data_IF_828682190387
#
_entry.id   IF_828682190387
#
_cell.length_a   1.000
_cell.length_b   1.000
_cell.length_c   1.000
_cell.angle_alpha   90.00
_cell.angle_beta   90.00
_cell.angle_gamma   90.00
#
_symmetry.space_group_name_H-M   'P 1'
#
loop_
_entity.id
_entity.type
_entity.pdbx_description
1 polymer ?
#
# COMPACT_ATOMS: atom_id res chain seq x y z
N UNK A 1 2.55 -24.75 -0.70
CA UNK A 1 1.17 -24.22 -0.62
C UNK A 1 1.89 -23.84 -1.73
N UNK A 2 1.04 -22.67 -2.71
CA UNK A 2 1.93 -21.73 -3.71
C UNK A 2 0.49 -20.79 -3.74
N UNK A 3 1.12 -19.69 -2.68
CA UNK A 3 0.33 -18.54 -2.49
C UNK A 3 0.69 -17.91 -3.62
N UNK A 4 -0.51 -16.30 -4.12
CA UNK A 4 -0.47 -15.94 -5.61
C UNK A 4 -0.37 -13.89 -4.98
N UNK A 5 0.99 -13.49 -5.58
CA UNK A 5 0.89 -12.52 -5.08
C UNK A 5 -0.15 -11.43 -5.50
N UNK A 6 -0.56 -10.08 -4.86
CA UNK A 6 -1.48 -9.77 -5.39
C UNK A 6 -0.98 -8.35 -6.03
N UNK A 7 -0.08 -8.33 -6.22
CA UNK A 7 0.60 -7.36 -7.17
C UNK A 7 0.59 -7.75 -8.23
N UNK A 8 1.78 -8.90 -8.51
CA UNK A 8 2.57 -8.88 -9.63
C UNK A 8 2.00 -10.31 -10.33
N UNK A 9 0.83 -10.91 -9.50
CA UNK A 9 0.06 -12.44 -9.83
C UNK A 9 1.25 -13.74 -9.97
N UNK A 10 1.93 -13.47 -9.39
CA UNK A 10 2.94 -14.72 -9.50
C UNK A 10 3.01 -15.50 -8.37
N UNK A 11 3.08 -16.94 -8.59
CA UNK A 11 3.20 -17.69 -7.45
C UNK A 11 4.60 -18.09 -6.63
N UNK A 12 4.31 -18.19 -5.21
CA UNK A 12 5.19 -18.31 -4.40
C UNK A 12 5.31 -18.76 -3.21
N UNK A 13 5.71 -19.60 -2.24
CA UNK A 13 5.64 -20.53 -1.16
C UNK A 13 5.90 -19.62 0.11
N UNK A 14 6.35 -18.48 -0.15
CA UNK A 14 6.76 -17.88 1.33
C UNK A 14 7.27 -16.11 1.26
N UNK A 15 6.00 -15.63 1.84
CA UNK A 15 6.05 -13.99 1.20
C UNK A 15 5.70 -12.93 2.48
N UNK A 16 5.33 -12.10 2.26
CA UNK A 16 4.68 -11.30 3.41
C UNK A 16 3.08 -11.22 3.25
N UNK A 17 2.65 -11.08 4.61
CA UNK A 17 1.10 -11.36 4.72
C UNK A 17 0.49 -9.57 5.37
N UNK A 18 0.11 -9.04 4.77
CA UNK A 18 -0.81 -7.70 5.18
C UNK A 18 -1.80 -8.37 5.88
N UNK A 19 -2.05 -7.37 6.96
CA UNK A 19 -3.51 -7.60 7.67
C UNK A 19 -4.24 -7.30 6.81
N UNK A 20 -5.66 -7.38 6.91
CA UNK A 20 -6.58 -6.47 6.04
C UNK A 20 -7.00 -5.09 6.77
N UNK A 21 -7.08 -4.09 6.00
CA UNK A 21 -7.38 -2.93 6.90
C UNK A 21 -9.23 -2.81 7.38
N UNK A 22 -9.90 -3.34 6.36
CA UNK A 22 -11.29 -3.53 6.42
C UNK A 22 -11.94 -4.67 6.78
N UNK A 23 -12.95 -4.62 7.76
CA UNK A 23 -13.63 -6.00 7.60
C UNK A 23 -13.92 -6.79 6.17
N UNK A 24 -14.06 -6.49 5.17
CA UNK A 24 -14.24 -6.81 3.88
C UNK A 24 -13.11 -7.40 3.14
N UNK A 25 -11.92 -6.92 3.68
CA UNK A 25 -10.59 -7.16 2.71
C UNK A 25 -10.02 -8.45 3.00
N UNK A 26 -9.49 -8.91 1.92
CA UNK A 26 -8.89 -10.68 2.65
C UNK A 26 -7.79 -9.83 2.87
N UNK A 27 -6.95 -10.60 3.35
CA UNK A 27 -5.61 -11.36 3.47
C UNK A 27 -4.69 -10.78 2.40
N UNK A 28 -3.93 -9.90 2.58
CA UNK A 28 -3.24 -9.34 1.08
C UNK A 28 -1.49 -9.55 1.25
N UNK A 29 -1.78 -10.70 -0.10
CA UNK A 29 -0.11 -11.55 0.39
C UNK A 29 0.25 -10.96 -0.64
N UNK A 30 1.73 -11.04 -0.88
CA UNK A 30 2.50 -10.23 -0.96
C UNK A 30 4.25 -11.51 -1.54
N UNK A 31 4.57 -11.38 -2.67
CA UNK A 31 6.06 -12.46 -2.78
C UNK A 31 7.60 -11.64 -2.07
N UNK A 32 7.03 -10.16 -2.02
CA UNK A 32 8.55 -9.30 -1.56
C UNK A 32 8.19 -7.58 -1.43
N UNK A 33 8.96 -7.44 -0.76
CA UNK A 33 8.36 -5.82 -0.10
C UNK A 33 8.35 -4.88 -0.66
N UNK A 34 9.26 -5.06 -1.99
CA UNK A 34 8.83 -4.62 -3.56
C UNK A 34 7.20 -4.49 -3.92
N UNK A 35 7.00 -5.51 -4.43
CA UNK A 35 5.11 -5.52 -4.27
C UNK A 35 4.24 -5.41 -3.19
N UNK A 36 4.47 -5.64 -2.08
CA UNK A 36 3.62 -4.87 -0.91
C UNK A 36 4.18 -3.05 -0.96
N UNK A 37 5.13 -2.63 -0.95
CA UNK A 37 4.77 -1.12 -1.08
C UNK A 37 4.57 -0.77 -2.59
N UNK A 38 4.60 -1.16 -3.89
CA UNK A 38 3.83 -0.72 -4.49
C UNK A 38 2.85 -0.64 -4.61
N UNK A 39 2.14 -2.29 -4.03
CA UNK A 39 0.84 -2.03 -3.87
C UNK A 39 0.30 -1.21 -3.29
N UNK A 40 0.74 -0.69 -1.81
CA UNK A 40 0.52 0.55 -0.86
C UNK A 40 0.37 1.59 -1.58
N UNK A 41 1.20 2.10 -2.69
CA UNK A 41 1.53 3.44 -3.57
C UNK A 41 0.37 3.45 -4.44
N UNK A 42 -0.32 2.53 -5.10
CA UNK A 42 -1.14 2.24 -5.70
C UNK A 42 -2.49 2.89 -4.87
N UNK A 43 -2.64 2.12 -3.87
CA UNK A 43 -3.60 2.31 -3.02
C UNK A 43 -4.31 3.69 -2.21
N UNK A 44 -3.03 3.96 -1.80
CA UNK A 44 -2.92 5.45 -1.24
C UNK A 44 -3.37 6.67 -2.94
N UNK A 45 -2.76 6.07 -3.79
CA UNK A 45 -2.99 7.09 -4.79
C UNK A 45 -4.71 6.74 -5.39
N UNK A 46 -5.11 6.09 -5.77
CA UNK A 46 -6.62 5.44 -5.71
C UNK A 46 -6.89 6.16 -4.15
N UNK A 47 -6.98 6.40 -3.05
CA UNK A 47 -7.53 7.06 -2.10
C UNK A 47 -7.69 8.50 -2.29
N UNK A 48 -6.52 8.68 -2.59
CA UNK A 48 -6.26 10.14 -3.25
C UNK A 48 -6.89 10.19 -4.40
N UNK A 49 -7.43 10.08 -4.96
CA UNK A 49 -8.45 10.73 -6.21
C UNK A 49 -9.81 10.33 -5.84
N UNK A 50 -10.20 9.07 -5.49
CA UNK A 50 -11.57 8.95 -5.01
C UNK A 50 -12.09 9.48 -3.38
N UNK A 51 -10.97 9.88 -2.31
CA UNK A 51 -11.73 9.55 -1.34
C UNK A 51 -10.03 10.95 -0.73
N UNK A 52 -10.20 12.17 -1.11
CA UNK A 52 -9.01 13.13 -0.83
C UNK A 52 -9.23 13.49 0.35
N UNK A 53 -10.24 13.56 1.12
CA UNK A 53 -10.25 14.04 2.77
C UNK A 53 -9.95 12.92 3.78
N UNK A 54 -10.27 12.05 2.97
CA UNK A 54 -9.56 10.76 4.00
C UNK A 54 -7.78 10.50 3.65
N UNK A 55 -7.86 11.17 2.58
CA UNK A 55 -6.04 10.57 2.08
C UNK A 55 -5.20 12.01 3.19
N UNK A 56 -6.06 12.97 3.56
CA UNK A 56 -5.47 14.15 4.62
C UNK A 56 -5.27 13.44 5.42
N UNK A 57 -6.02 12.68 5.97
CA UNK A 57 -6.40 12.59 7.01
C UNK A 57 -5.27 11.07 7.52
N UNK A 58 -5.10 10.29 6.51
CA UNK A 58 -4.27 9.56 6.57
C UNK A 58 -2.77 10.32 6.28
N UNK A 59 -2.26 10.80 5.70
CA UNK A 59 -1.53 11.64 5.24
C UNK A 59 -0.41 12.61 7.13
N UNK A 60 -1.96 13.16 7.07
CA UNK A 60 -1.69 13.72 8.65
C UNK A 60 -1.32 12.97 9.47
N UNK A 61 -2.29 11.66 10.20
CA UNK A 61 -1.79 10.88 11.04
C UNK A 61 -0.52 10.01 10.76
N UNK A 62 0.07 9.74 9.55
CA UNK A 62 1.40 9.45 9.42
C UNK A 62 2.57 10.13 9.78
N UNK A 63 2.30 11.34 9.34
CA UNK A 63 3.29 12.48 9.68
C UNK A 63 3.58 12.49 10.98
N UNK A 64 2.66 12.76 11.79
CA UNK A 64 2.46 12.84 12.83
C UNK A 64 2.95 11.42 13.86
N UNK A 65 3.05 10.87 12.94
CA UNK A 65 3.88 9.34 14.05
C UNK A 65 4.95 8.97 13.39
N UNK A 66 5.75 9.91 12.61
CA UNK A 66 7.10 10.16 11.92
C UNK A 66 7.59 8.65 11.09
N UNK A 67 6.08 7.98 10.59
CA UNK A 67 6.21 6.52 9.95
C UNK A 67 6.58 6.66 8.15
N UNK A 68 7.04 8.12 7.86
CA UNK A 68 7.12 8.21 6.47
C UNK A 68 8.13 8.47 6.12
N UNK A 69 9.31 7.20 5.93
CA UNK A 69 10.51 7.99 4.93
C UNK A 69 9.56 7.35 3.35
N UNK A 70 8.75 7.67 3.08
CA UNK A 70 8.25 7.48 1.89
C UNK A 70 8.21 8.76 1.07
N UNK A 71 8.77 8.81 0.57
CA UNK A 71 9.47 9.90 -0.43
C UNK A 71 8.40 9.90 -1.12
N UNK A 72 7.44 11.71 -1.16
CA UNK A 72 6.67 11.89 -2.20
C UNK A 72 7.01 12.97 -3.33
N UNK A 73 8.90 12.69 -3.55
CA UNK A 73 9.38 13.46 -4.40
C UNK A 73 8.85 12.79 -6.09
N UNK A 74 8.11 13.35 -6.13
CA UNK A 74 7.81 13.22 -7.56
C UNK A 74 6.28 13.34 -8.23
N UNK A 75 6.32 14.86 -8.12
CA UNK A 75 5.44 15.45 -9.17
C UNK A 75 5.26 16.75 -8.79
N UNK A 76 6.57 17.50 -8.86
CA UNK A 76 6.47 19.20 -8.95
C UNK A 76 7.01 19.22 -10.80
N UNK A 77 5.59 19.33 -11.44
CA UNK A 77 6.10 19.58 -13.08
C UNK A 77 5.33 20.96 -13.01
N UNK A 78 6.16 21.97 -12.65
CA UNK A 78 5.84 22.86 -13.36
C UNK A 78 6.41 23.33 -14.93
#
# INVERSE_FOLDING_TARGET
MNETCKTCRKKFDSGIWLAPQFKDEKVLLFCSDKCKNEYIKMKLERIKVNYPKYYDKIIKFQKEKGVLDFDLKGRKNE
#
